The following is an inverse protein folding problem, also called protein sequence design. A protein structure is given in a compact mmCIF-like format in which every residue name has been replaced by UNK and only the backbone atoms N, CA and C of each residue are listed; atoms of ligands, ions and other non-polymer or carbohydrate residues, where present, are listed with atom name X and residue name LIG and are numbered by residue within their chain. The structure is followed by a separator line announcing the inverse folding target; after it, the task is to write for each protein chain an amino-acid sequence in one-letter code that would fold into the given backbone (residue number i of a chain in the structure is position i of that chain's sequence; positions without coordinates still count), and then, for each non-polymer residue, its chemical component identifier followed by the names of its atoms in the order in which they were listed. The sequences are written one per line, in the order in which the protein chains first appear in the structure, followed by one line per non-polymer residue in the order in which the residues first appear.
data_IF_428774669559
#
_entry.id   IF_428774669559
#
_cell.length_a   1.000
_cell.length_b   1.000
_cell.length_c   1.000
_cell.angle_alpha   90.00
_cell.angle_beta   90.00
_cell.angle_gamma   90.00
#
_symmetry.space_group_name_H-M   'P 1'
#
loop_
_entity.id
_entity.type
_entity.pdbx_description
1 polymer ?
#
# COMPACT_ATOMS: atom_id res chain seq x y z
N UNK A 1 -9.30 -4.26 21.18
CA UNK A 1 -9.31 -2.73 21.79
C UNK A 1 -9.62 -1.32 20.61
N UNK A 2 -8.87 -2.12 19.34
CA UNK A 2 -9.30 -0.99 18.53
C UNK A 2 -10.87 -0.44 17.99
N UNK A 3 -12.22 -1.67 18.14
CA UNK A 3 -13.29 -1.00 17.81
C UNK A 3 -13.81 0.43 18.88
N UNK A 4 -13.61 -0.60 20.02
CA UNK A 4 -14.26 0.42 21.38
C UNK A 4 -13.81 1.61 21.29
N UNK A 5 -12.18 1.58 20.89
CA UNK A 5 -11.19 2.76 21.05
C UNK A 5 -11.60 4.21 19.97
N UNK A 6 -11.94 3.50 18.67
CA UNK A 6 -12.60 3.80 17.24
C UNK A 6 -14.26 4.53 17.72
N UNK A 7 -14.89 3.56 18.51
CA UNK A 7 -15.83 3.85 18.82
C UNK A 7 -16.11 5.04 19.65
N UNK A 8 -15.25 5.15 20.69
CA UNK A 8 -15.48 6.60 21.45
C UNK A 8 -14.45 7.66 20.77
N UNK A 9 -13.60 7.54 19.82
CA UNK A 9 -13.07 8.91 18.95
C UNK A 9 -14.23 9.51 17.69
N UNK A 10 -15.12 8.39 17.17
CA UNK A 10 -15.98 8.84 16.26
C UNK A 10 -17.04 9.74 17.79
N UNK A 11 -17.91 9.11 19.02
CA UNK A 11 -18.24 9.88 20.03
C UNK A 11 -18.20 11.28 20.19
N UNK A 12 -16.54 11.30 20.23
CA UNK A 12 -16.26 12.70 20.75
C UNK A 12 -16.32 13.64 19.80
N UNK A 13 -15.83 12.68 18.25
CA UNK A 13 -15.61 13.74 17.17
C UNK A 13 -17.66 14.94 17.16
N UNK A 14 -18.43 13.34 16.91
CA UNK A 14 -19.97 13.43 17.01
C UNK A 14 -20.22 14.64 17.88
N UNK A 15 -19.87 14.61 19.27
CA UNK A 15 -20.40 15.89 19.78
C UNK A 15 -19.56 16.94 20.05
N UNK A 16 -18.15 17.09 19.88
CA UNK A 16 -17.38 18.14 19.60
C UNK A 16 -16.74 18.77 18.66
N UNK A 17 -17.25 18.30 17.47
CA UNK A 17 -16.62 18.40 15.95
C UNK A 17 -17.36 19.64 15.29
N UNK A 18 -17.11 20.14 14.41
CA UNK A 18 -17.45 21.67 13.96
C UNK A 18 -18.12 20.67 12.77
N UNK A 19 -19.60 21.70 12.66
CA UNK A 19 -20.64 20.98 11.78
C UNK A 19 -21.12 21.83 10.63
N UNK A 20 -20.92 23.08 11.62
CA UNK A 20 -21.32 24.57 10.53
C UNK A 20 -20.23 24.70 9.08
N UNK A 21 -18.89 24.54 9.64
CA UNK A 21 -18.18 24.96 8.35
C UNK A 21 -17.47 23.51 8.15
N UNK A 22 -17.83 23.09 6.77
CA UNK A 22 -17.73 21.72 6.02
C UNK A 22 -15.87 21.78 5.67
N UNK A 23 -15.32 22.50 5.65
CA UNK A 23 -14.27 22.77 5.23
C UNK A 23 -12.90 22.19 6.47
N UNK A 24 -13.83 22.32 7.86
CA UNK A 24 -13.09 22.49 9.04
C UNK A 24 -13.83 21.40 9.81
N UNK A 25 -14.74 20.39 9.76
CA UNK A 25 -15.57 19.43 9.90
C UNK A 25 -14.45 17.84 9.72
N UNK A 26 -13.43 18.13 10.39
CA UNK A 26 -12.20 17.25 10.64
C UNK A 26 -11.39 17.09 11.93
N UNK A 27 -10.89 15.46 12.41
CA UNK A 27 -10.46 15.65 13.44
C UNK A 27 -9.41 16.29 13.96
N UNK A 28 -8.62 16.70 13.21
CA UNK A 28 -7.26 17.72 13.11
C UNK A 28 -7.52 18.57 13.67
N UNK A 29 -8.57 19.42 13.07
CA UNK A 29 -9.40 20.53 13.45
C UNK A 29 -9.87 20.32 14.96
N UNK A 30 -10.82 19.76 14.85
CA UNK A 30 -10.79 19.44 16.67
C UNK A 30 -9.33 19.25 17.42
N UNK A 31 -9.07 18.55 17.32
CA UNK A 31 -7.49 18.29 17.96
C UNK A 31 -7.21 19.16 18.29
N UNK A 32 -6.61 20.45 17.36
CA UNK A 32 -6.12 21.47 17.36
C UNK A 32 -6.53 22.79 18.42
N UNK A 33 -8.20 22.24 18.12
CA UNK A 33 -8.93 23.63 18.99
C UNK A 33 -8.70 23.56 20.43
N UNK A 34 -9.11 21.81 20.62
CA UNK A 34 -9.04 21.45 22.02
C UNK A 34 -8.24 21.19 22.65
N UNK A 35 -6.67 20.82 21.83
CA UNK A 35 -4.91 20.44 22.58
C UNK A 35 -5.65 18.93 22.63
N UNK A 36 -4.11 18.00 22.73
CA UNK A 36 -3.90 16.90 22.15
C UNK A 36 -4.33 16.29 23.79
N UNK A 37 -4.13 16.84 24.82
CA UNK A 37 -3.83 15.74 26.07
C UNK A 37 -5.37 16.00 26.48
N UNK A 38 -6.20 17.31 26.27
CA UNK A 38 -7.57 17.08 26.51
C UNK A 38 -7.97 16.29 25.92
N UNK A 39 -7.66 15.94 24.53
CA UNK A 39 -8.51 15.29 23.55
C UNK A 39 -7.96 13.67 24.12
N UNK A 40 -7.06 13.23 24.46
CA UNK A 40 -7.10 11.77 25.11
C UNK A 40 -7.24 11.90 26.16
N UNK A 41 -7.96 12.64 27.13
CA UNK A 41 -8.16 12.44 28.81
C UNK A 41 -9.86 12.14 28.40
N UNK A 42 -10.39 12.79 27.71
CA UNK A 42 -11.52 12.99 26.65
C UNK A 42 -12.07 11.20 26.37
N UNK A 43 -11.13 10.92 25.42
CA UNK A 43 -11.22 9.50 24.90
C UNK A 43 -10.91 8.39 26.13
N UNK A 44 -10.52 8.47 27.19
CA UNK A 44 -10.43 7.78 28.09
C UNK A 44 -11.16 7.27 29.32
N UNK A 45 -11.74 8.97 29.40
CA UNK A 45 -12.99 8.96 30.15
C UNK A 45 -14.14 8.34 29.43
N UNK A 46 -14.23 8.68 28.23
CA UNK A 46 -15.38 7.88 27.66
C UNK A 46 -15.41 6.31 27.55
N UNK A 47 -13.94 5.97 27.19
CA UNK A 47 -13.86 4.26 26.99
C UNK A 47 -14.26 4.00 28.89
N UNK A 48 -14.29 4.70 29.56
CA UNK A 48 -14.40 3.70 30.90
C UNK A 48 -16.00 4.13 31.35
N UNK A 49 -16.84 4.92 30.64
CA UNK A 49 -18.47 5.13 30.59
C UNK A 49 -19.59 4.22 29.59
N UNK A 50 -18.77 4.11 28.62
CA UNK A 50 -19.12 2.93 27.50
C UNK A 50 -19.18 1.37 27.94
N UNK A 51 -20.22 0.80 28.21
CA UNK A 51 -19.93 -0.68 28.26
C UNK A 51 -19.97 -1.39 26.43
N UNK A 52 -18.79 -1.87 26.44
CA UNK A 52 -18.82 -2.41 25.07
C UNK A 52 -18.76 -3.87 25.01
N UNK A 53 -19.74 -4.01 23.83
CA UNK A 53 -19.68 -5.72 23.54
C UNK A 53 -18.16 -6.21 22.94
N UNK A 54 -17.88 -7.37 23.57
CA UNK A 54 -16.41 -8.12 23.14
C UNK A 54 -16.84 -9.05 21.32
N UNK A 55 -15.98 -8.50 20.24
CA UNK A 55 -16.44 -9.17 19.19
C UNK A 55 -15.16 -9.98 19.08
N UNK A 56 -15.46 -11.58 19.00
CA UNK A 56 -14.39 -12.42 18.60
C UNK A 56 -14.39 -12.07 16.94
N UNK A 57 -13.05 -12.18 16.83
CA UNK A 57 -12.89 -11.58 15.80
C UNK A 57 -12.57 -13.22 14.64
N UNK A 58 -13.29 -13.85 13.60
CA UNK A 58 -12.80 -14.97 13.72
C UNK A 58 -11.80 -14.80 12.51
N UNK A 59 -10.97 -15.65 13.03
CA UNK A 59 -9.52 -15.82 12.38
C UNK A 59 -9.51 -16.95 11.36
N UNK A 60 -10.13 -17.95 11.01
CA UNK A 60 -10.02 -18.76 10.81
C UNK A 60 -9.77 -18.81 9.23
N UNK A 61 -10.67 -17.63 8.61
CA UNK A 61 -10.48 -17.36 7.04
C UNK A 61 -8.62 -16.98 6.56
N UNK A 62 -7.79 -16.33 8.03
CA UNK A 62 -6.49 -15.80 7.81
C UNK A 62 -5.65 -17.17 8.20
N UNK A 63 -6.21 -18.08 9.19
CA UNK A 63 -5.22 -19.15 9.54
C UNK A 63 -5.55 -20.72 8.80
N UNK A 64 -6.39 -20.60 7.94
CA UNK A 64 -6.58 -21.40 6.78
C UNK A 64 -5.10 -22.01 6.03
N UNK A 65 -5.32 -23.27 5.11
CA UNK A 65 -3.84 -23.94 4.93
C UNK A 65 -3.96 -23.07 3.32
N UNK A 66 -2.63 -22.92 3.21
CA UNK A 66 -2.52 -21.70 2.21
C UNK A 66 -2.34 -22.82 0.50
N UNK A 67 -3.79 -22.29 -0.14
CA UNK A 67 -3.89 -22.96 -1.37
C UNK A 67 -3.19 -23.12 -1.93
N UNK A 68 -2.38 -24.28 -2.82
CA UNK A 68 -1.58 -24.33 -3.51
C UNK A 68 -2.30 -24.30 -5.01
N UNK A 69 -1.17 -23.91 -6.46
CA UNK A 69 -1.74 -23.46 -7.71
C UNK A 69 -2.38 -24.67 -8.08
N UNK A 70 -3.56 -24.39 -9.03
CA UNK A 70 -4.37 -24.94 -9.68
C UNK A 70 -3.45 -25.47 -11.16
N UNK A 71 -2.13 -24.98 -11.62
CA UNK A 71 -1.54 -25.73 -12.66
C UNK A 71 -0.06 -26.06 -12.04
N UNK A 72 0.79 -26.89 -12.34
CA UNK A 72 1.70 -27.18 -12.38
C UNK A 72 2.87 -25.71 -12.96
N UNK A 73 3.53 -25.40 -11.68
CA UNK A 73 4.43 -23.96 -12.37
C UNK A 73 5.48 -24.50 -13.05
N UNK A 74 5.72 -24.27 -14.38
CA UNK A 74 6.96 -24.42 -15.59
C UNK A 74 7.92 -23.82 -15.25
N UNK A 75 9.01 -25.26 -14.91
CA UNK A 75 10.42 -24.81 -14.30
C UNK A 75 11.00 -24.05 -16.11
N UNK A 76 11.86 -22.83 -15.71
CA UNK A 76 12.40 -22.17 -16.19
C UNK A 76 13.67 -21.33 -16.60
N UNK A 77 14.22 -21.39 -17.26
CA UNK A 77 15.79 -21.14 -17.32
C UNK A 77 15.63 -19.21 -17.46
N UNK A 78 16.79 -18.43 -16.43
CA UNK A 78 16.61 -17.21 -16.49
C UNK A 78 18.29 -17.05 -17.37
N UNK A 79 17.66 -16.48 -18.58
CA UNK A 79 18.66 -15.58 -19.64
C UNK A 79 19.53 -14.75 -18.97
N UNK A 80 19.10 -13.59 -18.40
CA UNK A 80 19.55 -12.25 -17.38
C UNK A 80 19.76 -12.36 -16.02
N UNK A 81 20.27 -13.39 -15.57
CA UNK A 81 20.61 -13.25 -14.03
C UNK A 81 20.74 -12.53 -13.25
N UNK A 82 21.72 -11.05 -13.68
CA UNK A 82 21.78 -9.92 -12.96
C UNK A 82 20.88 -9.23 -12.87
N UNK A 83 19.84 -8.98 -14.03
CA UNK A 83 18.30 -8.40 -14.13
C UNK A 83 17.47 -8.97 -12.87
N UNK A 84 17.18 -10.31 -12.98
CA UNK A 84 16.90 -11.31 -12.04
C UNK A 84 17.04 -11.39 -11.09
N UNK A 85 18.47 -10.98 -10.72
CA UNK A 85 18.82 -11.17 -8.83
C UNK A 85 18.81 -9.81 -8.46
N UNK A 86 18.81 -8.83 -9.27
CA UNK A 86 18.08 -7.43 -8.92
C UNK A 86 16.87 -7.37 -8.50
N UNK A 87 15.97 -7.79 -9.31
CA UNK A 87 14.51 -7.56 -9.22
C UNK A 87 14.56 -8.52 -8.27
N UNK A 88 14.68 -9.86 -7.78
CA UNK A 88 14.65 -10.11 -6.76
C UNK A 88 15.01 -9.66 -4.92
N UNK A 89 16.52 -8.86 -5.07
CA UNK A 89 16.74 -7.95 -4.10
C UNK A 89 15.27 -6.77 -3.72
N UNK A 90 14.83 -6.32 -4.80
CA UNK A 90 14.35 -5.34 -5.13
C UNK A 90 12.87 -5.40 -4.72
N UNK A 91 12.21 -6.34 -4.87
CA UNK A 91 10.75 -6.58 -5.45
C UNK A 91 10.24 -7.52 -4.43
N UNK A 92 10.97 -8.71 -4.28
CA UNK A 92 10.63 -10.03 -4.09
C UNK A 92 10.95 -10.29 -1.89
N UNK A 93 9.73 -10.56 -1.46
CA UNK A 93 10.11 -10.15 0.40
C UNK A 93 9.64 -11.98 0.91
N UNK A 94 10.72 -12.31 1.60
CA UNK A 94 10.48 -13.42 2.43
C UNK A 94 9.10 -13.28 3.71
N UNK A 95 7.96 -13.95 3.75
CA UNK A 95 7.00 -14.34 4.26
C UNK A 95 7.62 -15.00 5.34
N UNK A 96 6.69 -15.01 6.48
CA UNK A 96 6.71 -15.19 7.95
C UNK A 96 6.23 -16.80 7.67
N UNK A 97 5.67 -17.55 6.99
CA UNK A 97 5.47 -18.84 6.55
C UNK A 97 6.86 -19.33 5.57
N UNK A 98 7.56 -19.92 6.53
CA UNK A 98 8.34 -20.78 5.82
C UNK A 98 8.10 -21.42 4.44
N UNK A 99 9.34 -21.52 3.54
CA UNK A 99 9.36 -21.40 1.88
C UNK A 99 8.60 -20.78 1.02
N UNK A 100 7.70 -19.62 1.58
CA UNK A 100 7.02 -18.80 1.03
C UNK A 100 7.62 -16.86 0.92
N UNK A 101 7.44 -16.63 -0.29
CA UNK A 101 7.95 -15.14 -1.00
C UNK A 101 6.44 -14.22 -1.22
N UNK A 102 6.62 -13.10 -1.07
CA UNK A 102 5.94 -12.34 -1.68
C UNK A 102 6.55 -11.16 -2.59
N UNK A 103 5.77 -11.44 -3.70
CA UNK A 103 6.37 -10.16 -5.11
C UNK A 103 5.55 -9.12 -4.82
N UNK A 104 6.41 -8.30 -4.26
CA UNK A 104 6.08 -6.97 -4.71
C UNK A 104 5.97 -6.14 -6.48
N UNK A 105 4.48 -6.06 -6.76
CA UNK A 105 4.17 -5.33 -8.37
C UNK A 105 4.07 -3.90 -7.53
N UNK A 106 5.47 -3.06 -8.33
CA UNK A 106 5.22 -1.50 -8.15
C UNK A 106 4.49 -0.90 -9.60
N UNK A 107 3.54 0.05 -9.30
CA UNK A 107 2.54 -0.02 -10.21
C UNK A 107 2.27 1.90 -10.14
N UNK A 108 3.13 2.55 -11.23
CA UNK A 108 3.24 3.82 -11.28
C UNK A 108 1.66 4.65 -11.15
N UNK A 109 1.87 5.38 -10.13
CA UNK A 109 0.96 6.51 -9.77
C UNK A 109 -0.53 5.88 -9.23
N UNK A 110 -0.71 4.16 -8.88
CA UNK A 110 -1.51 3.31 -8.90
C UNK A 110 -2.15 3.22 -9.96
N UNK A 111 -1.96 3.75 -11.05
CA UNK A 111 -2.48 3.55 -12.67
C UNK A 111 -2.39 1.99 -13.05
N UNK A 112 -3.77 1.22 -12.88
CA UNK A 112 -3.85 -0.42 -13.09
C UNK A 112 -4.25 -0.69 -14.90
N UNK A 113 -4.25 -0.77 -16.00
CA UNK A 113 -4.66 -0.76 -16.80
C UNK A 113 -5.56 -2.35 -16.51
N UNK A 114 -6.78 -2.68 -17.33
CA UNK A 114 -7.68 -3.56 -17.03
C UNK A 114 -7.29 -4.45 -18.04
N UNK A 115 -6.43 -4.73 -18.98
CA UNK A 115 -6.07 -5.87 -19.76
C UNK A 115 -4.98 -6.52 -19.43
N UNK A 116 -3.76 -5.92 -18.37
CA UNK A 116 -2.67 -6.32 -17.46
C UNK A 116 -3.32 -6.76 -16.24
N UNK A 117 -4.20 -6.28 -15.97
CA UNK A 117 -4.77 -6.74 -14.64
C UNK A 117 -5.45 -8.22 -15.12
N UNK A 118 -6.34 -8.15 -16.19
CA UNK A 118 -6.97 -9.84 -16.31
C UNK A 118 -6.18 -10.56 -16.81
N UNK A 119 -4.81 -10.78 -17.44
CA UNK A 119 -4.02 -11.01 -17.62
C UNK A 119 -3.05 -11.50 -16.07
N UNK A 120 -3.08 -10.67 -15.30
CA UNK A 120 -2.73 -10.77 -13.74
C UNK A 120 -3.11 -11.80 -13.18
N UNK A 121 -4.62 -11.27 -13.11
CA UNK A 121 -5.57 -12.61 -13.01
C UNK A 121 -5.18 -13.83 -12.77
N UNK A 122 -5.37 -14.03 -14.27
CA UNK A 122 -5.30 -15.30 -14.75
C UNK A 122 -4.10 -16.15 -14.54
N UNK A 123 -2.94 -15.57 -14.20
CA UNK A 123 -1.23 -15.55 -13.74
C UNK A 123 -1.20 -16.55 -12.17
N UNK A 124 -2.15 -15.23 -11.30
CA UNK A 124 -1.87 -15.79 -10.28
C UNK A 124 -3.38 -16.99 -9.82
N UNK A 125 -4.56 -16.89 -10.82
CA UNK A 125 -5.30 -17.80 -10.10
C UNK A 125 -4.64 -19.25 -10.78
N UNK A 126 -4.24 -19.15 -11.86
CA UNK A 126 -3.19 -20.47 -12.15
C UNK A 126 -1.88 -21.39 -11.67
N UNK A 127 -1.18 -20.49 -11.32
CA UNK A 127 0.47 -20.31 -10.68
C UNK A 127 0.38 -19.64 -9.17
N UNK A 128 -0.22 -18.78 -8.45
CA UNK A 128 -0.21 -18.89 -7.35
C UNK A 128 -1.43 -19.50 -6.58
N UNK A 129 -1.48 -18.69 -5.35
CA UNK A 129 -2.88 -19.31 -3.98
C UNK A 129 -3.96 -18.43 -4.29
N UNK A 130 -4.29 -17.99 -5.34
CA UNK A 130 -5.20 -17.06 -6.02
C UNK A 130 -5.96 -16.15 -5.35
N UNK A 131 -4.73 -15.63 -4.45
CA UNK A 131 -4.57 -14.48 -4.04
C UNK A 131 -3.99 -13.37 -4.06
N UNK A 132 -4.10 -12.00 -4.03
CA UNK A 132 -3.14 -10.68 -4.49
C UNK A 132 -4.02 -9.28 -3.30
N UNK A 133 -2.77 -8.80 -2.66
CA UNK A 133 -2.79 -7.54 -2.02
C UNK A 133 -2.88 -6.25 -2.49
N UNK A 134 -3.49 -5.22 -2.37
CA UNK A 134 -3.21 -3.69 -2.80
C UNK A 134 -2.83 -3.07 -1.50
N UNK A 135 -1.29 -2.71 -1.34
CA UNK A 135 -0.28 -2.12 -0.65
C UNK A 135 -1.18 -0.65 -0.06
N UNK A 136 -0.86 -0.08 1.16
CA UNK A 136 -0.97 1.16 0.63
C UNK A 136 -0.46 2.80 0.00
N UNK A 137 0.82 1.80 -0.70
CA UNK A 137 1.54 2.42 -1.25
C UNK A 137 0.67 2.40 -3.08
N UNK A 138 -0.16 2.10 -3.43
CA UNK A 138 -1.02 1.90 -4.70
C UNK A 138 -0.35 0.92 -5.43
N UNK A 139 0.48 -0.39 -5.08
CA UNK A 139 1.02 -1.23 -5.54
C UNK A 139 0.16 -2.62 -4.89
N UNK A 140 0.75 -3.59 -5.82
CA UNK A 140 0.03 -4.94 -6.14
C UNK A 140 0.96 -5.76 -5.23
N UNK A 141 0.66 -7.02 -4.49
CA UNK A 141 1.89 -8.01 -4.23
C UNK A 141 0.61 -9.36 -4.34
N UNK A 142 1.45 -9.92 -4.86
CA UNK A 142 1.30 -11.33 -5.04
C UNK A 142 1.60 -12.62 -3.71
N UNK A 143 1.23 -13.04 -3.12
CA UNK A 143 1.84 -13.72 -2.09
C UNK A 143 1.72 -15.10 -2.24
N UNK A 144 2.48 -15.98 -1.38
CA UNK A 144 2.62 -17.22 -1.34
C UNK A 144 3.31 -18.05 -2.07
N UNK A 145 4.34 -17.25 -2.86
CA UNK A 145 5.10 -18.18 -4.17
C UNK A 145 6.54 -18.68 -3.04
N UNK A 146 6.61 -19.71 -3.98
CA UNK A 146 7.87 -20.92 -3.68
C UNK A 146 8.79 -20.28 -3.94
N UNK A 147 10.28 -20.37 -3.16
CA UNK A 147 11.17 -19.72 -3.99
C UNK A 147 11.91 -20.45 -5.38
N UNK A 148 11.63 -21.87 -5.77
CA UNK A 148 11.83 -22.39 -7.17
C UNK A 148 10.48 -22.10 -8.11
N UNK A 149 9.62 -21.40 -7.27
CA UNK A 149 8.49 -20.65 -8.96
C UNK A 149 9.16 -19.29 -9.12
N UNK A 150 10.09 -18.80 -7.88
CA UNK A 150 10.17 -16.89 -8.62
C UNK A 150 11.40 -16.96 -9.91
N UNK A 151 11.85 -17.58 -10.69
CA UNK A 151 11.79 -17.69 -11.71
C UNK A 151 10.99 -17.46 -12.85
N UNK A 152 9.76 -18.26 -13.21
CA UNK A 152 8.58 -18.18 -13.78
C UNK A 152 7.72 -16.80 -13.36
N UNK A 153 7.79 -16.91 -12.56
CA UNK A 153 6.86 -15.50 -11.91
C UNK A 153 7.26 -14.02 -12.50
N UNK A 154 9.24 -13.83 -12.49
CA UNK A 154 9.63 -12.94 -12.89
C UNK A 154 9.63 -13.12 -14.57
N UNK A 155 9.62 -13.98 -15.47
CA UNK A 155 9.65 -14.04 -16.72
C UNK A 155 7.87 -13.57 -17.34
N UNK A 156 6.72 -14.35 -16.46
CA UNK A 156 5.65 -13.65 -16.56
C UNK A 156 5.63 -12.43 -16.34
N UNK A 157 5.90 -11.62 -15.93
CA UNK A 157 5.38 -10.62 -14.90
C UNK A 157 6.73 -9.12 -15.90
N UNK A 158 7.62 -9.42 -16.63
CA UNK A 158 8.57 -9.27 -17.32
C UNK A 158 7.36 -9.22 -18.77
N UNK A 159 6.73 -10.16 -19.48
CA UNK A 159 5.81 -10.05 -20.55
C UNK A 159 4.72 -9.04 -20.06
N UNK A 160 4.51 -8.90 -18.74
CA UNK A 160 3.47 -7.76 -18.47
C UNK A 160 3.85 -6.48 -18.04
N UNK A 161 5.55 -6.00 -18.14
CA UNK A 161 5.91 -4.76 -17.70
C UNK A 161 6.24 -4.76 -16.04
N UNK A 162 5.54 -5.56 -15.20
CA UNK A 162 5.91 -5.42 -14.25
C UNK A 162 6.98 -6.21 -13.22
N UNK A 163 7.86 -5.70 -14.03
CA UNK A 163 9.49 -5.94 -13.07
C UNK A 163 10.26 -4.56 -12.86
N UNK A 164 9.33 -3.74 -12.70
CA UNK A 164 10.40 -2.97 -12.62
C UNK A 164 10.31 -2.31 -10.93
N UNK A 165 12.10 -2.18 -10.86
CA UNK A 165 12.58 -1.99 -9.91
C UNK A 165 12.22 -1.28 -8.73
N UNK A 166 12.66 -1.01 -7.43
CA UNK A 166 12.50 -0.46 -6.31
C UNK A 166 10.66 -0.49 -5.53
N UNK A 167 10.51 -1.17 -5.38
CA UNK A 167 9.08 -1.45 -4.76
C UNK A 167 9.12 -1.04 -3.16
N UNK A 168 8.47 -0.36 -2.81
CA UNK A 168 8.29 -0.17 -1.25
C UNK A 168 9.86 0.77 -0.79
N UNK A 169 10.74 1.73 -1.85
CA UNK A 169 11.72 2.33 -1.78
C UNK A 169 11.38 3.89 -2.09
N UNK A 170 12.25 4.44 -2.17
CA UNK A 170 12.42 5.86 -2.73
C UNK A 170 12.18 6.35 -4.24
N UNK A 171 12.31 5.30 -4.68
CA UNK A 171 11.54 5.27 -6.33
C UNK A 171 10.00 4.84 -6.40
N UNK A 172 9.55 4.43 -5.32
CA UNK A 172 8.36 3.93 -5.07
C UNK A 172 6.98 5.59 -4.59
N UNK A 173 7.17 6.12 -5.08
CA UNK A 173 6.32 7.36 -5.18
C UNK A 173 4.69 7.53 -4.46
N UNK A 174 4.06 7.36 -3.58
CA UNK A 174 2.54 7.58 -3.64
C UNK A 174 2.38 8.72 -3.69
N UNK A 175 1.27 9.04 -4.82
CA UNK A 175 0.46 10.47 -4.98
C UNK A 175 -1.01 10.42 -5.11
N UNK A 176 -1.64 11.52 -4.30
CA UNK A 176 -3.44 11.12 -4.61
C UNK A 176 -3.46 12.20 -6.34
N UNK A 177 -4.73 11.92 -6.54
CA UNK A 177 -5.10 12.54 -8.03
C UNK A 177 -4.97 13.54 -8.17
N UNK A 178 -4.75 14.48 -7.05
CA UNK A 178 -4.42 15.79 -7.14
C UNK A 178 -5.69 16.35 -8.01
N UNK A 179 -5.24 17.22 -8.72
CA UNK A 179 -6.25 18.15 -9.74
C UNK A 179 -6.37 17.59 -11.18
N UNK A 180 -5.96 16.44 -11.22
CA UNK A 180 -5.94 15.52 -12.28
C UNK A 180 -7.89 15.12 -12.35
N UNK A 181 -8.17 14.63 -11.19
CA UNK A 181 -9.66 14.43 -10.74
C UNK A 181 -10.42 14.79 -9.90
N UNK A 182 -9.24 15.31 -8.89
CA UNK A 182 -10.15 16.07 -7.28
C UNK A 182 -10.56 17.27 -7.25
N UNK A 183 -11.83 18.08 -7.00
CA UNK A 183 -11.92 19.15 -6.86
C UNK A 183 -12.05 19.70 -5.97
N UNK A 184 -11.15 19.49 -5.48
CA UNK A 184 -10.68 19.94 -4.26
C UNK A 184 -9.10 20.23 -4.23
N UNK A 185 -8.48 19.57 -5.28
CA UNK A 185 -6.87 19.70 -5.68
C UNK A 185 -6.55 21.57 -6.18
N UNK A 186 -5.29 21.47 -5.49
CA UNK A 186 -4.48 22.82 -5.78
C UNK A 186 -3.36 22.27 -6.11
N UNK A 187 -3.14 21.30 -6.48
CA UNK A 187 -1.27 21.02 -7.59
C UNK A 187 -1.71 19.94 -8.15
N UNK A 188 -1.07 19.84 -8.60
CA UNK A 188 -0.65 18.17 -9.68
C UNK A 188 0.49 17.75 -9.27
N UNK A 189 0.13 16.51 -8.02
CA UNK A 189 0.60 15.48 -7.35
C UNK A 189 1.03 14.43 -8.58
N UNK A 190 0.57 14.04 -8.92
CA UNK A 190 0.48 12.58 -10.27
C UNK A 190 2.04 13.40 -11.04
N UNK A 191 1.31 14.53 -11.98
CA UNK A 191 2.91 15.30 -12.44
C UNK A 191 3.89 15.18 -11.62
N UNK A 192 4.03 15.95 -10.66
CA UNK A 192 5.31 15.88 -9.50
C UNK A 192 5.30 14.67 -9.77
N UNK A 193 5.02 13.32 -9.07
CA UNK A 193 5.37 12.49 -8.65
C UNK A 193 6.03 11.42 -9.79
N UNK A 194 5.16 11.51 -11.28
CA UNK A 194 6.23 11.37 -12.52
C UNK A 194 7.18 11.65 -12.64
N UNK A 195 7.29 12.62 -12.75
CA UNK A 195 8.60 13.70 -13.06
C UNK A 195 9.59 13.74 -11.77
N UNK A 196 9.52 13.31 -10.74
CA UNK A 196 10.18 12.73 -9.95
C UNK A 196 10.92 10.72 -10.29
N UNK A 197 9.77 10.40 -10.22
CA UNK A 197 10.32 9.17 -10.58
C UNK A 197 11.00 8.92 -11.83
N UNK A 198 10.65 9.68 -12.69
CA UNK A 198 11.64 9.51 -14.42
C UNK A 198 13.09 10.26 -14.03
N UNK A 199 13.42 11.16 -13.13
CA UNK A 199 14.46 11.80 -12.78
C UNK A 199 15.03 10.94 -12.16
N UNK A 200 14.70 10.42 -10.84
CA UNK A 200 15.35 9.50 -9.73
C UNK A 200 15.69 7.71 -10.62
N UNK A 201 15.07 7.16 -11.65
CA UNK A 201 15.26 6.39 -12.38
C UNK A 201 16.55 7.27 -13.72
N UNK A 202 16.68 7.79 -14.18
CA UNK A 202 17.34 8.21 -14.91
C UNK A 202 18.77 9.26 -14.69
N UNK A 203 18.30 9.72 -13.79
CA UNK A 203 19.91 10.05 -13.10
C UNK A 203 20.42 10.03 -11.61
N UNK A 204 19.79 8.83 -10.53
CA UNK A 204 19.52 8.83 -9.56
C UNK A 204 19.48 7.22 -9.06
N UNK A 205 19.93 6.40 -9.95
CA UNK A 205 19.47 5.32 -10.12
C UNK A 205 20.06 4.31 -9.01
N UNK A 206 21.14 4.36 -8.62
CA UNK A 206 22.06 3.97 -7.07
C UNK A 206 20.83 4.44 -6.03
N UNK A 207 20.14 5.07 -5.79
CA UNK A 207 19.19 5.16 -4.93
C UNK A 207 18.19 4.43 -4.72
N UNK A 208 17.45 4.02 -5.84
CA UNK A 208 16.29 3.31 -6.00
C UNK A 208 15.88 2.36 -5.38
N UNK A 209 16.98 1.60 -4.78
CA UNK A 209 16.26 0.76 -3.35
C UNK A 209 16.81 1.91 -2.53
N UNK A 210 16.51 2.54 -2.18
CA UNK A 210 17.15 2.99 -0.45
C UNK A 210 15.17 3.32 -0.43
N UNK A 211 15.59 2.15 0.84
CA UNK A 211 13.85 2.13 1.79
C UNK A 211 13.99 2.94 2.99
N UNK A 212 15.06 4.03 3.52
CA UNK A 212 14.99 4.84 4.32
C UNK A 212 14.37 5.99 4.35
N UNK A 213 14.21 6.45 2.78
CA UNK A 213 13.47 7.60 2.35
C UNK A 213 11.77 7.12 1.32
N UNK A 214 11.14 8.14 2.06
CA UNK A 214 9.90 7.39 1.31
C UNK A 214 9.15 8.85 0.95
N UNK A 215 9.08 9.30 -0.17
CA UNK A 215 8.22 10.14 -0.87
C UNK A 215 6.68 10.25 -1.12
N UNK A 216 6.10 11.35 -0.56
CA UNK A 216 4.48 11.17 -0.76
C UNK A 216 3.73 12.43 -0.96
N UNK A 217 2.60 12.43 -2.08
CA UNK A 217 2.62 13.83 -2.60
C UNK A 217 1.15 13.96 -2.24
N UNK A 218 0.77 14.61 -1.86
CA UNK A 218 -0.54 15.54 -2.07
C UNK A 218 -1.02 16.70 -2.58
N UNK A 219 -2.07 16.47 -3.34
CA UNK A 219 -2.46 17.78 -4.12
C UNK A 219 -3.07 18.97 -3.50
N UNK A 220 -3.38 18.85 -1.85
CA UNK A 220 -4.24 19.80 -0.92
C UNK A 220 -3.64 19.49 0.05
N UNK A 221 -4.02 20.23 1.30
CA UNK A 221 -4.18 19.79 2.90
C UNK A 221 -4.64 18.55 3.29
N UNK A 222 -5.48 17.22 2.41
CA UNK A 222 -6.10 16.78 3.11
C UNK A 222 -5.77 15.17 3.12
N UNK A 223 -4.53 15.45 2.53
CA UNK A 223 -3.53 14.49 3.05
C UNK A 223 -4.08 13.11 3.05
N UNK A 224 -4.69 12.95 1.44
CA UNK A 224 -4.87 11.73 0.65
C UNK A 224 -3.52 11.20 0.22
N UNK A 225 -2.30 11.56 -0.27
CA UNK A 225 -1.60 10.95 -0.64
C UNK A 225 -0.34 10.44 0.62
N UNK A 226 -1.18 10.59 2.03
CA UNK A 226 -0.73 10.05 3.04
C UNK A 226 1.06 10.89 3.19
N UNK A 227 1.21 12.01 2.91
CA UNK A 227 2.73 12.77 3.19
C UNK A 227 2.95 13.40 4.68
N UNK A 228 1.79 13.31 5.62
CA UNK A 228 1.73 13.28 6.85
C UNK A 228 2.56 12.58 7.69
N UNK A 229 2.98 10.99 7.09
CA UNK A 229 3.70 9.85 7.01
C UNK A 229 4.76 9.45 6.54
N UNK A 230 5.06 10.46 5.77
CA UNK A 230 6.51 10.22 4.83
C UNK A 230 7.64 11.13 5.27
N UNK A 231 8.86 10.58 5.49
CA UNK A 231 9.83 11.66 5.28
C UNK A 231 10.08 12.40 4.62
N UNK A 232 9.45 12.40 3.38
CA UNK A 232 9.51 13.67 2.36
C UNK A 232 8.13 14.11 1.60
#
# INVERSE_FOLDING_TARGET
EIIPTAEVIIRIFDRYGERAKRMKARMKFLIKEMGRDVFLDLVEKEKKAIAFETYEIDTTAFDGPIPEPVLEVPQVTIEDTEAYEAWKKSNVIKQKQDGYYAIGIKVLLGDFYTDKARLLADLIKNYAANELRFSLRQNIVIRHVKEENLPFFYQELAKLDFVQLGYNSVGDITACPGTDTCNLGIASSTGIAEELERVLSAEYPQYLNNREIEIKISGCMNACGQHNMSAI
#
